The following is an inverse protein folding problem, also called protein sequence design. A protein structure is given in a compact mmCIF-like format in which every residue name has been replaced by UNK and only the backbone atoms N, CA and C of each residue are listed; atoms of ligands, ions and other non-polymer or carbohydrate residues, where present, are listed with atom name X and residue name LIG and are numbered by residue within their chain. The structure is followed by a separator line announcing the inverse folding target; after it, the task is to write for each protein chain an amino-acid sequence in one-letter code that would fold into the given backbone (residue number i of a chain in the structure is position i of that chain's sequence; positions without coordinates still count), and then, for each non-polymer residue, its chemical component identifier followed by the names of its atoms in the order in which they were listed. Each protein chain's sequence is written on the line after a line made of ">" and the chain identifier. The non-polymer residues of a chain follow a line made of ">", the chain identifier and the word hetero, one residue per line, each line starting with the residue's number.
data_IF_375267027117
#
_entry.id   IF_375267027117
#
_cell.length_a   1.000
_cell.length_b   1.000
_cell.length_c   1.000
_cell.angle_alpha   90.00
_cell.angle_beta   90.00
_cell.angle_gamma   90.00
#
_symmetry.space_group_name_H-M   'P 1'
#
loop_
_entity.id
_entity.type
_entity.pdbx_description
1 polymer ?
#
# COMPACT_ATOMS: atom_id res chain seq x y z
N UNK A 1 -2.76 18.42 -15.16
CA UNK A 1 -3.15 17.75 -14.62
C UNK A 1 -3.08 16.44 -14.72
N UNK A 2 -2.60 15.53 -13.52
CA UNK A 2 -1.64 14.02 -13.79
C UNK A 2 -3.09 13.17 -14.36
N UNK A 3 -3.57 12.76 -15.13
CA UNK A 3 -4.49 11.42 -15.23
C UNK A 3 -4.01 10.59 -14.79
N UNK A 4 -4.51 10.12 -14.13
CA UNK A 4 -4.75 8.65 -13.41
C UNK A 4 -3.89 7.38 -13.91
N UNK A 5 -2.92 6.95 -14.05
CA UNK A 5 -2.65 5.91 -14.81
C UNK A 5 -3.84 4.65 -14.81
N UNK A 6 -4.07 4.49 -15.82
CA UNK A 6 -5.51 3.16 -16.20
C UNK A 6 -4.16 2.32 -15.91
N UNK A 7 -4.07 0.94 -15.48
CA UNK A 7 -3.99 -0.12 -15.23
C UNK A 7 -4.75 -1.34 -15.15
N UNK A 8 -4.37 -2.35 -15.94
CA UNK A 8 -5.29 -3.94 -15.85
C UNK A 8 -4.44 -4.41 -14.62
N UNK A 9 -5.14 -5.64 -14.02
CA UNK A 9 -4.77 -6.81 -12.96
C UNK A 9 -3.68 -7.43 -13.35
N UNK A 10 -3.05 -7.52 -14.91
CA UNK A 10 -2.05 -8.19 -15.35
C UNK A 10 -1.13 -7.22 -15.07
N UNK A 11 -0.99 -6.09 -15.59
CA UNK A 11 -0.07 -5.07 -15.14
C UNK A 11 0.44 -4.87 -14.40
N UNK A 12 -0.62 -4.63 -13.03
CA UNK A 12 -0.64 -4.68 -11.97
C UNK A 12 0.49 -5.68 -11.26
N UNK A 13 0.36 -6.64 -11.57
CA UNK A 13 1.12 -7.76 -11.29
C UNK A 13 2.33 -7.94 -11.37
N UNK A 14 2.61 -7.85 -12.97
CA UNK A 14 3.61 -7.51 -12.92
C UNK A 14 4.63 -6.67 -12.46
N UNK A 15 4.07 -5.14 -12.73
CA UNK A 15 4.93 -4.14 -11.53
C UNK A 15 4.98 -4.40 -10.10
N UNK A 16 4.33 -5.29 -9.63
CA UNK A 16 4.69 -5.63 -8.12
C UNK A 16 5.80 -6.98 -7.98
N UNK A 17 5.55 -7.98 -8.82
CA UNK A 17 6.47 -8.83 -8.96
C UNK A 17 7.91 -8.27 -9.75
N UNK A 18 8.09 -7.02 -10.75
CA UNK A 18 8.86 -6.11 -10.98
C UNK A 18 9.67 -5.48 -9.30
N UNK A 19 8.67 -4.80 -8.41
CA UNK A 19 8.91 -4.55 -7.58
C UNK A 19 9.89 -5.56 -6.19
N UNK A 20 9.39 -6.45 -6.30
CA UNK A 20 9.42 -8.03 -5.76
C UNK A 20 11.14 -8.40 -6.19
N UNK A 21 11.49 -8.34 -7.45
CA UNK A 21 13.12 -8.34 -7.70
C UNK A 21 13.34 -7.19 -7.37
N UNK A 22 13.10 -5.85 -7.41
CA UNK A 22 14.37 -4.65 -6.82
C UNK A 22 14.19 -4.90 -5.60
N UNK A 23 13.70 -4.93 -4.91
CA UNK A 23 13.69 -5.17 -2.97
C UNK A 23 14.93 -6.31 -3.03
N UNK A 24 14.68 -7.24 -3.61
CA UNK A 24 16.11 -8.30 -3.65
C UNK A 24 17.42 -7.87 -4.19
N UNK A 25 17.40 -7.15 -5.73
CA UNK A 25 18.38 -6.74 -5.75
C UNK A 25 18.82 -5.38 -4.53
N UNK A 26 18.26 -4.87 -4.46
CA UNK A 26 18.25 -3.83 -3.78
C UNK A 26 18.87 -4.31 -2.36
N UNK A 27 18.17 -4.99 -1.93
CA UNK A 27 18.81 -5.66 -0.10
C UNK A 27 20.15 -6.56 -0.34
N UNK A 28 20.85 -7.25 -1.73
CA UNK A 28 21.36 -7.95 -1.91
C UNK A 28 22.91 -6.58 -2.14
N UNK A 29 22.48 -5.79 -3.26
CA UNK A 29 23.40 -4.59 -3.30
C UNK A 29 23.96 -3.24 -2.29
N UNK A 30 23.15 -3.44 -1.22
CA UNK A 30 23.07 -2.24 -0.38
C UNK A 30 23.96 -2.44 0.65
N UNK A 31 24.85 -1.31 1.14
CA UNK A 31 25.55 -1.24 2.32
C UNK A 31 25.56 -0.49 3.10
N UNK A 32 25.58 -0.42 4.27
CA UNK A 32 25.65 0.40 5.77
C UNK A 32 24.44 0.80 5.81
N UNK A 33 23.89 1.76 6.08
CA UNK A 33 22.70 2.62 6.54
C UNK A 33 22.01 2.19 5.21
N UNK A 34 22.19 1.91 3.77
CA UNK A 34 21.16 1.62 3.35
C UNK A 34 20.80 0.59 3.34
N UNK A 35 21.28 -0.72 3.77
CA UNK A 35 20.76 -1.76 3.74
C UNK A 35 19.08 -1.80 4.69
N UNK A 36 18.34 -2.69 4.33
CA UNK A 36 16.77 -2.99 5.23
C UNK A 36 17.20 -3.47 6.64
N UNK A 37 16.33 -3.00 7.27
CA UNK A 37 16.30 -3.76 8.59
C UNK A 37 16.28 -5.55 8.50
N UNK A 38 17.18 -6.31 9.28
CA UNK A 38 16.47 -7.70 8.91
C UNK A 38 15.34 -8.23 9.74
N UNK A 39 14.70 -7.74 10.60
CA UNK A 39 13.39 -7.84 11.20
C UNK A 39 12.39 -7.67 9.60
N UNK A 40 12.57 -6.40 9.25
CA UNK A 40 12.04 -6.19 7.78
C UNK A 40 11.99 -7.00 6.44
N UNK A 41 13.15 -8.16 6.35
CA UNK A 41 13.30 -8.61 4.89
C UNK A 41 12.55 -10.00 4.87
N UNK A 42 12.14 -10.49 6.14
CA UNK A 42 11.13 -11.83 6.38
C UNK A 42 9.97 -11.24 5.89
N UNK A 43 9.43 -9.75 6.00
CA UNK A 43 7.88 -9.65 5.65
C UNK A 43 8.01 -9.17 4.23
N UNK A 44 9.03 -8.91 3.30
CA UNK A 44 8.50 -8.97 2.52
C UNK A 44 8.49 -9.84 1.42
N UNK A 45 8.70 -11.32 1.57
CA UNK A 45 9.12 -12.66 1.55
C UNK A 45 7.24 -13.11 0.97
N UNK A 46 7.36 -13.30 -0.23
CA UNK A 46 6.12 -13.83 -0.72
C UNK A 46 5.51 -15.01 0.33
N UNK A 47 5.74 -15.79 0.77
CA UNK A 47 6.05 -16.86 1.58
C UNK A 47 5.30 -16.28 3.17
N UNK A 48 5.78 -14.92 3.52
CA UNK A 48 5.20 -14.11 4.87
C UNK A 48 4.03 -13.25 4.06
N UNK A 49 3.39 -12.90 3.13
CA UNK A 49 2.51 -12.49 2.45
C UNK A 49 1.44 -12.84 3.49
N UNK A 50 0.88 -13.73 3.98
CA UNK A 50 0.06 -13.95 5.20
C UNK A 50 0.14 -12.68 6.38
N UNK A 51 1.19 -12.42 6.79
CA UNK A 51 0.93 -11.28 7.79
C UNK A 51 0.44 -9.87 6.99
N UNK A 52 0.21 -10.26 5.93
CA UNK A 52 -0.27 -8.84 5.13
C UNK A 52 0.61 -7.64 5.01
N UNK A 53 2.03 -7.57 5.52
CA UNK A 53 2.38 -6.30 5.53
C UNK A 53 2.12 -5.45 4.61
N UNK A 54 2.08 -4.30 4.54
CA UNK A 54 1.61 -3.39 3.49
C UNK A 54 2.49 -2.91 2.04
N UNK A 55 3.96 -3.11 2.35
CA UNK A 55 5.02 -3.58 1.28
C UNK A 55 5.18 -4.56 0.66
N UNK A 56 4.20 -5.19 1.38
CA UNK A 56 4.80 -6.97 0.63
C UNK A 56 3.71 -7.19 -0.91
N UNK A 57 4.52 -7.21 -1.84
CA UNK A 57 4.57 -7.17 -3.07
C UNK A 57 3.47 -8.30 -3.52
N UNK A 58 3.38 -9.31 -3.01
CA UNK A 58 2.36 -10.32 -3.30
C UNK A 58 1.29 -10.29 -2.68
N UNK A 59 1.10 -9.66 -1.63
CA UNK A 59 -0.04 -9.12 -0.43
C UNK A 59 -0.57 -8.09 -0.91
N UNK A 60 0.11 -7.11 -1.72
CA UNK A 60 -0.76 -6.30 -2.77
C UNK A 60 -1.55 -6.88 -3.53
N UNK A 61 -0.62 -7.45 -4.71
CA UNK A 61 -1.29 -8.22 -5.53
C UNK A 61 -2.79 -8.69 -5.38
N UNK A 62 -2.56 -9.75 -3.85
CA UNK A 62 -3.86 -10.36 -3.71
C UNK A 62 -4.87 -9.33 -3.23
N UNK A 63 -5.08 -8.61 -2.42
CA UNK A 63 -5.72 -7.45 -2.11
C UNK A 63 -6.14 -7.22 -3.07
N UNK A 64 -5.39 -6.35 -4.11
CA UNK A 64 -5.95 -5.59 -5.21
C UNK A 64 -6.83 -6.42 -6.29
N UNK A 65 -6.76 -7.71 -6.41
CA UNK A 65 -7.37 -8.65 -7.44
C UNK A 65 -8.70 -9.19 -6.45
N UNK A 66 -8.93 -8.77 -5.05
CA UNK A 66 -9.81 -9.36 -4.59
C UNK A 66 -10.57 -8.07 -4.55
N UNK A 67 -10.34 -6.66 -4.46
CA UNK A 67 -10.98 -5.65 -4.28
C UNK A 67 -11.01 -5.66 -5.65
N UNK A 68 -10.77 -5.64 -7.01
CA UNK A 68 -11.34 -5.45 -8.23
C UNK A 68 -12.31 -6.68 -8.26
N UNK A 69 -12.37 -7.84 -8.17
CA UNK A 69 -13.48 -9.17 -8.09
C UNK A 69 -14.42 -8.36 -7.70
N UNK A 70 -14.63 -7.81 -6.11
CA UNK A 70 -16.09 -7.44 -5.09
C UNK A 70 -16.49 -6.38 -5.83
N UNK A 71 -15.72 -5.62 -6.36
CA UNK A 71 -16.32 -3.89 -6.87
C UNK A 71 -16.95 -4.33 -7.86
N UNK A 72 -16.63 -5.41 -8.87
CA UNK A 72 -17.07 -5.75 -10.35
C UNK A 72 -18.25 -6.58 -10.11
N UNK A 73 -18.31 -7.49 -9.23
CA UNK A 73 -19.28 -8.09 -8.72
C UNK A 73 -20.75 -7.11 -8.43
N UNK A 74 -20.63 -6.24 -7.72
CA UNK A 74 -20.94 -5.07 -6.59
C UNK A 74 -21.97 -4.28 -7.75
N UNK A 75 -21.02 -3.88 -8.77
CA UNK A 75 -21.68 -2.63 -9.93
C UNK A 75 -22.44 -3.85 -11.02
N UNK A 76 -22.00 -5.31 -10.98
CA UNK A 76 -22.69 -6.26 -12.09
C UNK A 76 -24.21 -6.84 -11.37
N UNK A 77 -24.24 -6.73 -9.86
CA UNK A 77 -25.39 -6.25 -9.41
C UNK A 77 -26.59 -4.99 -9.41
N UNK A 78 -25.80 -4.31 -9.32
CA UNK A 78 -26.35 -3.09 -9.24
C UNK A 78 -26.57 -2.43 -8.34
N UNK A 79 -25.79 -3.04 -6.84
CA UNK A 79 -25.41 -2.53 -5.59
C UNK A 79 -24.89 -1.34 -5.42
N UNK A 80 -23.89 -0.98 -7.08
CA UNK A 80 -22.97 0.27 -6.98
C UNK A 80 -23.67 1.28 -8.11
N UNK A 81 -23.87 2.11 -8.02
CA UNK A 81 -24.55 2.90 -9.03
C UNK A 81 -23.62 4.21 -8.76
N UNK A 82 -23.60 5.30 -10.03
CA UNK A 82 -22.69 6.84 -9.69
C UNK A 82 -21.43 6.99 -8.96
N UNK A 83 -20.52 5.84 -9.39
CA UNK A 83 -19.61 5.66 -8.52
C UNK A 83 -18.49 6.86 -8.89
N UNK A 84 -17.61 7.51 -7.72
CA UNK A 84 -16.69 8.98 -8.11
C UNK A 84 -15.55 8.18 -7.44
N UNK A 85 -14.68 8.79 -8.11
CA UNK A 85 -13.14 8.69 -7.53
C UNK A 85 -12.89 9.98 -6.75
N UNK A 86 -12.32 9.35 -5.68
CA UNK A 86 -12.27 10.87 -4.65
C UNK A 86 -10.49 10.89 -4.28
N UNK A 87 -9.97 11.98 -4.35
CA UNK A 87 -8.51 12.13 -3.82
C UNK A 87 -8.72 12.73 -2.66
N UNK A 88 -8.05 12.77 -1.68
CA UNK A 88 -8.05 13.24 -0.73
C UNK A 88 -6.20 13.21 -0.08
N UNK A 89 -5.94 14.71 0.13
CA UNK A 89 -4.35 15.08 -0.20
C UNK A 89 -4.11 16.22 0.85
N UNK A 90 -4.00 16.11 1.80
CA UNK A 90 -3.79 17.75 3.17
C UNK A 90 -2.90 17.73 3.51
N UNK A 91 -2.05 18.97 3.44
CA UNK A 91 -0.75 19.71 3.94
C UNK A 91 -0.48 19.17 5.82
N UNK A 92 -1.55 19.27 6.28
CA UNK A 92 -1.47 18.67 7.86
C UNK A 92 -1.14 17.12 7.73
N UNK A 93 -1.18 16.32 6.42
CA UNK A 93 -0.91 15.27 6.55
C UNK A 93 0.77 14.51 5.98
N UNK A 94 1.44 16.04 6.12
CA UNK A 94 3.11 16.22 5.61
C UNK A 94 3.92 15.72 6.93
N UNK A 95 4.82 15.18 6.81
CA UNK A 95 5.64 14.73 7.48
C UNK A 95 7.21 15.17 7.03
N UNK A 96 8.27 15.75 7.35
CA UNK A 96 9.79 15.40 7.36
C UNK A 96 9.91 14.13 7.69
N UNK A 97 10.81 13.53 6.71
CA UNK A 97 11.52 12.01 7.38
C UNK A 97 12.09 11.95 8.68
N UNK A 98 12.66 13.11 9.37
CA UNK A 98 13.01 13.26 10.73
C UNK A 98 11.83 13.01 11.57
N UNK A 99 10.82 13.13 11.40
CA UNK A 99 9.76 12.95 12.15
C UNK A 99 8.61 11.89 11.67
N UNK A 100 9.35 10.90 10.97
CA UNK A 100 8.06 9.70 10.03
C UNK A 100 7.68 9.22 11.23
N UNK A 101 8.30 8.64 12.26
CA UNK A 101 7.65 7.83 13.67
C UNK A 101 6.47 8.39 14.51
N UNK A 102 6.35 9.96 13.93
CA UNK A 102 5.52 10.45 14.55
C UNK A 102 3.94 10.58 14.10
N UNK A 103 3.80 9.55 12.67
CA UNK A 103 2.52 9.30 12.06
C UNK A 103 1.28 8.85 12.91
N UNK A 104 -0.06 9.09 13.15
CA UNK A 104 -0.76 8.64 13.53
C UNK A 104 -1.54 7.88 13.07
N UNK A 105 -1.22 7.43 12.08
CA UNK A 105 -2.44 6.24 10.81
C UNK A 105 -4.10 6.68 11.21
N UNK A 106 -4.15 5.86 12.48
CA UNK A 106 -5.45 6.13 12.78
C UNK A 106 -6.58 7.67 13.19
N UNK A 107 -6.11 8.29 13.47
CA UNK A 107 -5.87 10.13 13.42
C UNK A 107 -6.48 10.30 11.74
N UNK A 108 -5.14 9.93 10.78
CA UNK A 108 -5.44 10.56 9.45
C UNK A 108 -6.59 9.41 8.87
N UNK A 109 -6.75 8.08 9.29
CA UNK A 109 -8.05 7.55 8.69
C UNK A 109 -9.40 8.25 9.25
N UNK A 110 -9.53 8.42 10.66
CA UNK A 110 -10.65 9.14 11.65
C UNK A 110 -10.59 10.37 10.27
N UNK A 111 -9.57 11.33 10.00
CA UNK A 111 -10.29 12.82 9.63
C UNK A 111 -10.30 12.36 8.00
N UNK A 112 -10.06 11.30 7.68
CA UNK A 112 -10.41 11.46 6.02
C UNK A 112 -11.45 10.66 5.84
N UNK A 113 -12.15 9.67 6.87
CA UNK A 113 -13.52 9.55 6.79
C UNK A 113 -14.55 10.40 7.12
N UNK A 114 -14.03 11.57 8.41
CA UNK A 114 -14.64 12.48 8.53
C UNK A 114 -15.50 13.52 7.13
N UNK A 115 -14.09 13.42 6.17
CA UNK A 115 -14.63 14.29 4.87
C UNK A 115 -15.31 13.31 3.87
N UNK A 116 -15.85 11.92 4.02
CA UNK A 116 -16.70 11.13 3.48
C UNK A 116 -17.58 10.90 4.37
N UNK A 117 -17.97 11.72 5.12
CA UNK A 117 -19.47 11.47 6.34
C UNK A 117 -20.47 11.11 5.56
N UNK A 118 -21.04 10.43 6.47
CA UNK A 118 -22.69 10.01 5.32
C UNK A 118 -22.37 9.92 3.84
N UNK A 119 -21.39 9.04 3.40
CA UNK A 119 -21.51 8.76 2.20
C UNK A 119 -21.01 6.80 1.75
N UNK A 120 -21.60 5.99 0.79
CA UNK A 120 -20.54 4.85 0.99
C UNK A 120 -19.74 4.94 -0.13
N UNK A 121 -18.31 4.39 0.29
CA UNK A 121 -17.21 4.37 0.25
C UNK A 121 -15.97 3.24 0.58
N UNK A 122 -15.39 2.86 -0.15
CA UNK A 122 -14.40 1.84 -0.08
C UNK A 122 -12.59 2.60 -0.76
N UNK A 123 -11.56 2.56 -0.08
CA UNK A 123 -10.55 3.06 -0.46
C UNK A 123 -9.21 2.56 0.34
N UNK A 124 -8.17 3.37 0.14
CA UNK A 124 -6.62 3.08 0.85
C UNK A 124 -5.97 4.29 0.90
N UNK A 125 -5.39 4.17 2.09
CA UNK A 125 -4.33 5.27 2.40
C UNK A 125 -3.12 4.78 1.45
N UNK A 126 -2.02 5.66 0.84
CA UNK A 126 -0.93 5.88 0.33
C UNK A 126 -0.03 6.62 0.68
N UNK A 127 1.26 6.47 0.77
CA UNK A 127 2.16 7.68 1.03
C UNK A 127 2.88 8.19 0.43
N UNK A 128 3.03 9.28 -0.47
CA UNK A 128 3.60 9.52 -1.05
C UNK A 128 5.07 10.15 -0.95
N UNK A 129 6.06 10.08 -1.28
CA UNK A 129 7.99 10.40 -0.47
C UNK A 129 8.30 11.29 -1.89
N UNK A 130 8.45 12.27 -1.18
CA UNK A 130 9.27 13.58 -1.90
C UNK A 130 10.48 13.68 -1.44
N UNK A 131 11.59 13.38 -2.56
CA UNK A 131 13.07 13.64 -2.22
C UNK A 131 13.36 14.66 -1.48
N UNK A 132 12.53 15.95 -1.93
CA UNK A 132 12.64 17.19 -1.64
C UNK A 132 11.75 17.78 -1.05
N UNK A 133 11.75 17.79 0.38
CA UNK A 133 10.93 18.40 1.19
C UNK A 133 10.51 20.03 0.96
N UNK A 134 11.39 20.53 0.57
CA UNK A 134 11.65 22.04 0.73
C UNK A 134 10.28 22.83 0.29
N UNK A 135 9.75 22.59 -0.82
CA UNK A 135 8.20 23.14 -0.80
C UNK A 135 6.79 22.59 0.05
N UNK A 136 6.94 21.61 0.27
CA UNK A 136 6.13 20.88 1.60
C UNK A 136 5.98 21.36 2.81
N UNK A 137 7.60 21.47 3.70
CA UNK A 137 7.87 21.59 4.94
C UNK A 137 8.78 22.59 5.06
N UNK A 138 9.13 22.99 6.10
CA UNK A 138 9.69 24.39 6.18
C UNK A 138 11.85 23.49 6.12
N UNK A 139 11.91 22.19 5.62
CA UNK A 139 12.76 21.20 6.12
C UNK A 139 13.67 21.06 4.68
N UNK A 140 15.08 21.58 4.69
CA UNK A 140 15.54 20.61 3.42
C UNK A 140 16.17 18.99 3.90
N UNK A 141 14.38 18.50 3.85
CA UNK A 141 14.91 17.02 3.84
C UNK A 141 13.98 16.22 3.07
N UNK A 142 13.74 14.97 3.05
CA UNK A 142 12.70 14.35 2.21
C UNK A 142 11.73 14.43 3.26
N UNK A 143 10.14 14.50 2.48
CA UNK A 143 9.20 14.32 3.54
C UNK A 143 7.91 13.63 2.82
N UNK A 144 7.15 13.06 3.94
CA UNK A 144 5.68 12.20 3.32
C UNK A 144 4.98 12.81 3.16
N UNK A 145 3.73 13.10 2.15
CA UNK A 145 2.37 12.98 2.20
C UNK A 145 1.43 12.08 2.03
N UNK A 146 1.05 11.30 3.64
CA UNK A 146 -0.14 10.67 3.68
C UNK A 146 -1.41 11.47 2.94
N UNK A 147 -1.80 10.42 1.98
CA UNK A 147 -3.45 10.65 1.14
C UNK A 147 -4.45 9.68 0.69
N UNK A 148 -5.18 9.71 1.13
CA UNK A 148 -6.18 8.74 0.54
C UNK A 148 -6.47 8.82 -1.20
N UNK A 149 -7.49 7.53 -1.45
CA UNK A 149 -7.94 7.53 -2.97
C UNK A 149 -8.97 6.47 -2.50
N UNK A 150 -10.20 6.54 -3.30
CA UNK A 150 -11.62 6.28 -2.42
C UNK A 150 -12.14 6.51 -3.93
N UNK A 151 -13.26 5.02 -4.19
CA UNK A 151 -14.25 4.60 -4.72
C UNK A 151 -15.59 5.24 -3.71
N UNK A 152 -16.56 6.29 -4.21
CA UNK A 152 -17.22 6.66 -3.99
C UNK A 152 -18.69 6.39 -4.56
N UNK A 153 -19.97 5.92 -4.11
CA UNK A 153 -20.64 5.59 -4.47
C UNK A 153 -22.49 5.55 -4.01
N UNK A 154 -23.37 6.16 -5.09
CA UNK A 154 -24.53 6.22 -4.24
C UNK A 154 -24.70 7.71 -3.79
N UNK A 155 -23.85 8.89 -4.38
CA UNK A 155 -24.08 10.14 -3.87
C UNK A 155 -23.88 10.83 -5.52
N UNK A 156 -23.94 12.23 -4.98
CA UNK A 156 -24.37 13.25 -6.41
C UNK A 156 -23.16 13.70 -6.37
N UNK A 157 -23.46 14.47 -7.88
CA UNK A 157 -22.19 15.46 -8.43
C UNK A 157 -22.45 17.02 -7.35
N UNK A 158 -23.28 16.71 -7.22
CA UNK A 158 -23.71 18.32 -6.32
C UNK A 158 -22.93 18.08 -5.08
N UNK A 159 -23.37 16.83 -4.51
CA UNK A 159 -23.14 17.07 -2.86
C UNK A 159 -21.33 17.21 -2.58
N UNK A 160 -20.99 16.36 -3.58
CA UNK A 160 -19.50 15.99 -3.71
C UNK A 160 -18.67 17.71 -4.20
N UNK A 161 -19.54 18.14 -5.15
CA UNK A 161 -18.99 19.56 -5.10
C UNK A 161 -18.69 20.32 -4.23
N UNK A 162 -20.34 20.28 -3.56
CA UNK A 162 -20.08 21.17 -1.92
C UNK A 162 -19.20 20.33 -0.59
N UNK A 163 -18.66 19.20 -0.73
CA UNK A 163 -17.83 18.74 0.04
C UNK A 163 -16.94 19.27 -0.37
N UNK A 164 -16.08 19.27 -1.73
CA UNK A 164 -15.07 19.56 -2.12
C UNK A 164 -14.58 21.16 -1.56
N UNK A 165 -15.40 21.92 -1.85
CA UNK A 165 -15.79 23.56 -1.73
C UNK A 165 -15.25 23.91 -0.49
N UNK A 166 -15.75 23.11 0.53
CA UNK A 166 -15.99 23.10 2.15
C UNK A 166 -14.53 22.50 2.47
N UNK A 167 -14.19 21.63 2.12
CA UNK A 167 -12.93 20.97 2.46
C UNK A 167 -12.09 21.89 2.01
N UNK A 168 -11.61 22.48 0.51
CA UNK A 168 -10.45 23.06 0.08
C UNK A 168 -10.63 24.62 0.51
N UNK A 169 -11.46 25.21 1.28
CA UNK A 169 -11.85 26.49 1.79
C UNK A 169 -10.95 26.56 3.29
N UNK A 170 -10.95 25.26 3.91
CA UNK A 170 -11.03 25.03 5.46
C UNK A 170 -9.47 24.12 4.97
N UNK A 171 -8.85 23.50 4.62
CA UNK A 171 -7.66 23.08 4.37
C UNK A 171 -6.68 22.70 3.27
N UNK A 172 -5.06 23.13 3.35
CA UNK A 172 -4.40 23.21 2.28
C UNK A 172 -4.23 22.03 1.95
N UNK A 173 -3.95 21.88 0.81
CA UNK A 173 -3.71 20.72 0.04
C UNK A 173 -1.93 20.46 0.04
N UNK A 174 -2.12 19.36 -0.13
CA UNK A 174 -0.77 18.32 0.35
C UNK A 174 0.20 18.48 0.00
N UNK A 175 0.05 19.61 -1.82
CA UNK A 175 0.94 20.13 -2.38
C UNK A 175 0.74 21.58 -2.67
N UNK A 176 1.82 22.39 -3.43
CA UNK A 176 1.43 23.78 -3.69
C UNK A 176 0.88 23.46 -5.21
N UNK A 177 -0.76 24.28 -5.22
CA UNK A 177 -0.95 24.80 -6.34
C UNK A 177 -2.32 23.24 -6.72
N UNK A 178 -2.12 22.32 -5.65
CA UNK A 178 -3.55 20.96 -5.52
C UNK A 178 -4.39 21.75 -4.67
N UNK A 179 -4.98 20.30 -4.88
CA UNK A 179 -6.58 20.48 -3.97
C UNK A 179 -6.38 19.76 -3.12
N UNK A 180 -7.08 20.00 -1.66
CA UNK A 180 -6.98 19.36 -0.37
C UNK A 180 -8.03 17.80 -0.87
N UNK A 181 -9.22 18.31 -1.53
CA UNK A 181 -10.25 17.41 -1.45
C UNK A 181 -10.30 17.40 -3.77
N UNK A 182 -10.44 16.27 -4.17
CA UNK A 182 -10.29 16.23 -5.22
C UNK A 182 -11.30 15.22 -5.60
N UNK A 183 -12.57 15.14 -6.96
CA UNK A 183 -12.66 14.02 -7.21
C UNK A 183 -13.01 14.09 -8.88
N UNK A 184 -13.78 12.88 -9.35
CA UNK A 184 -14.14 12.94 -10.58
C UNK A 184 -14.75 11.96 -11.03
N UNK A 185 -16.03 11.81 -12.00
CA UNK A 185 -16.87 10.75 -12.06
C UNK A 185 -15.91 9.10 -12.32
N UNK A 186 -16.36 8.29 -12.39
CA UNK A 186 -15.81 6.58 -12.37
C UNK A 186 -16.47 6.04 -13.27
N UNK A 187 -16.43 6.23 -14.26
CA UNK A 187 -17.55 5.80 -15.77
C UNK A 187 -16.78 4.83 -16.59
N UNK A 188 -15.21 5.02 -16.52
CA UNK A 188 -14.09 4.38 -17.15
C UNK A 188 -13.64 3.35 -16.38
N UNK A 189 -12.67 2.78 -16.76
CA UNK A 189 -11.90 1.49 -16.23
C UNK A 189 -11.39 1.69 -14.45
N UNK A 190 -13.16 0.76 -14.22
CA UNK A 190 -13.17 0.68 -12.70
C UNK A 190 -12.17 -0.19 -12.37
N UNK A 191 -11.72 -1.14 -12.67
CA UNK A 191 -10.52 -2.63 -12.83
C UNK A 191 -9.24 -1.23 -12.74
N UNK A 192 -8.61 -0.39 -13.42
CA UNK A 192 -7.28 0.51 -13.07
C UNK A 192 -7.86 1.23 -12.11
N UNK A 193 -8.83 2.01 -12.01
CA UNK A 193 -8.97 2.54 -10.25
C UNK A 193 -8.90 1.94 -9.12
N UNK A 194 -9.46 0.60 -8.93
CA UNK A 194 -9.25 -0.38 -7.92
C UNK A 194 -7.57 -0.69 -7.55
N UNK A 195 -6.88 -0.95 -8.83
CA UNK A 195 -5.26 -1.13 -8.99
C UNK A 195 -5.22 -0.12 -8.50
N UNK A 196 -5.20 1.23 -9.06
CA UNK A 196 -4.37 2.40 -8.42
C UNK A 196 -4.85 2.84 -6.88
N UNK A 197 -6.04 2.57 -6.45
CA UNK A 197 -5.87 2.12 -4.93
C UNK A 197 -5.16 1.12 -3.83
N UNK A 198 -4.79 0.26 -4.77
CA UNK A 198 -4.12 -0.75 -3.93
C UNK A 198 -2.24 -0.85 -4.31
N UNK A 199 -2.11 0.27 -4.80
CA UNK A 199 -0.74 0.03 -5.50
C UNK A 199 0.40 0.34 -4.15
N UNK A 200 1.38 -0.41 -4.14
CA UNK A 200 2.87 0.32 -2.59
C UNK A 200 3.15 1.35 -3.90
N UNK A 201 4.13 2.34 -2.61
CA UNK A 201 4.52 2.74 -2.95
C UNK A 201 6.11 2.81 -3.83
N UNK A 202 5.78 3.34 -5.49
CA UNK A 202 6.81 2.92 -6.17
C UNK A 202 7.76 3.99 -6.96
N UNK A 203 7.28 5.38 -6.46
CA UNK A 203 7.40 6.17 -7.30
C UNK A 203 7.86 7.39 -6.05
N UNK A 204 9.34 8.11 -5.82
CA UNK A 204 9.28 9.27 -5.68
C UNK A 204 9.06 10.54 -6.43
N UNK A 205 8.48 11.99 -5.62
CA UNK A 205 8.29 12.79 -6.34
C UNK A 205 8.73 14.02 -5.64
N UNK A 206 9.23 15.39 -6.82
CA UNK A 206 9.87 16.69 -6.41
C UNK A 206 8.32 17.54 -6.87
N UNK A 207 8.10 18.67 -6.02
CA UNK A 207 7.50 19.91 -6.37
C UNK A 207 8.58 21.08 -7.15
N UNK A 208 8.17 21.47 -8.43
CA UNK A 208 9.32 22.56 -8.85
C UNK A 208 8.21 24.05 -9.15
N UNK A 209 8.73 24.51 -7.85
CA UNK A 209 7.49 26.22 -7.76
C UNK A 209 8.07 27.09 -8.85
N UNK A 210 7.55 28.34 -9.83
CA UNK A 210 7.52 28.41 -10.73
C UNK A 210 6.29 29.40 -10.94
N UNK A 211 7.08 30.60 -11.57
CA UNK A 211 6.08 31.91 -12.07
C UNK A 211 5.57 32.05 -12.75
N UNK A 212 4.12 32.55 -13.39
CA UNK A 212 3.20 31.70 -14.68
C UNK A 212 3.14 33.62 -14.57
N UNK A 213 3.43 34.12 -15.42
CA UNK A 213 2.31 35.29 -16.19
C UNK A 213 1.16 35.15 -16.80
N UNK A 214 -0.18 36.05 -16.18
CA UNK A 214 -1.42 35.63 -16.62
C UNK A 214 -1.96 36.83 -17.19
N UNK A 215 -1.91 37.06 -18.28
CA UNK A 215 -3.43 38.51 -18.54
C UNK A 215 -4.38 38.06 -17.82
N UNK A 216 -5.36 39.09 -17.46
CA UNK A 216 -6.37 39.47 -17.12
C UNK A 216 -6.57 41.11 -17.07
N UNK A 217 -8.26 40.48 -18.07
CA UNK A 217 -8.72 41.56 -18.81
C UNK A 217 -9.64 42.06 -17.11
N UNK A 218 -9.64 43.32 -17.77
CA UNK A 218 -10.48 44.45 -16.53
C UNK A 218 -11.61 44.47 -17.21
N UNK A 219 -13.26 44.52 -17.10
CA UNK A 219 -14.25 44.26 -17.68
C UNK A 219 -14.62 45.60 -17.96
N UNK A 220 -14.35 46.43 -16.64
CA UNK A 220 -14.90 47.64 -16.04
C UNK A 220 -13.84 49.03 -17.00
N UNK A 221 -12.56 48.41 -17.21
CA UNK A 221 -11.63 49.55 -17.40
C UNK A 221 -11.06 49.41 -19.03
N UNK A 222 -11.68 48.00 -19.74
CA UNK A 222 -10.89 47.53 -20.49
C UNK A 222 -9.46 47.06 -20.73
N UNK A 223 -8.77 47.37 -19.33
CA UNK A 223 -6.96 47.24 -19.81
C UNK A 223 -6.67 45.81 -19.31
N UNK A 224 -5.60 45.53 -19.75
CA UNK A 224 -5.08 44.33 -20.19
C UNK A 224 -3.53 44.34 -18.34
N UNK A 225 -4.40 43.38 -17.42
CA UNK A 225 -3.15 43.52 -16.70
C UNK A 225 -1.96 42.09 -16.94
N UNK A 226 -1.00 41.89 -16.60
CA UNK A 226 -0.02 40.98 -16.46
C UNK A 226 0.05 40.51 -15.22
N UNK A 227 -0.62 39.85 -14.49
CA UNK A 227 -0.35 39.49 -13.01
C UNK A 227 0.60 38.01 -12.84
N UNK A 228 1.09 37.91 -11.99
CA UNK A 228 2.09 37.14 -11.77
C UNK A 228 1.52 35.98 -10.59
N UNK A 229 1.44 34.63 -10.94
CA UNK A 229 0.59 33.96 -10.28
C UNK A 229 1.68 32.22 -9.84
N UNK A 230 1.68 32.42 -8.61
CA UNK A 230 2.78 31.09 -8.54
C UNK A 230 1.87 30.04 -8.86
N UNK A 231 3.18 28.86 -9.56
CA UNK A 231 2.44 27.84 -9.57
C UNK A 231 3.39 26.80 -9.17
N UNK A 232 2.82 25.09 -9.21
CA UNK A 232 3.91 24.07 -9.07
C UNK A 232 3.25 23.19 -10.15
N UNK A 233 4.68 22.28 -10.06
CA UNK A 233 4.52 21.53 -11.08
C UNK A 233 5.31 20.18 -10.52
N UNK A 234 4.50 18.96 -10.19
CA UNK A 234 4.83 17.73 -9.79
C UNK A 234 5.37 16.82 -10.36
N UNK A 235 7.17 16.38 -10.49
CA UNK A 235 7.59 14.94 -11.09
C UNK A 235 7.77 14.14 -10.38
N UNK A 236 7.94 13.25 -10.91
CA UNK A 236 7.60 11.83 -10.77
C UNK A 236 8.88 10.66 -11.25
N UNK A 237 9.44 9.92 -10.36
CA UNK A 237 10.50 9.61 -11.14
C UNK A 237 10.33 7.97 -10.16
N UNK A 238 10.82 6.94 -10.43
CA UNK A 238 11.16 5.35 -9.56
C UNK A 238 11.42 5.57 -8.25
N UNK A 239 11.63 5.09 -7.34
CA UNK A 239 11.88 4.89 -6.14
C UNK A 239 13.49 4.75 -6.25
N UNK A 240 14.53 5.85 -5.49
CA UNK A 240 16.18 5.12 -5.36
C UNK A 240 16.32 4.12 -4.08
N UNK A 241 17.69 3.52 -4.08
CA UNK A 241 17.85 2.76 -2.98
C UNK A 241 17.15 3.29 -1.58
N UNK A 242 17.96 4.82 -1.16
CA UNK A 242 17.71 5.25 -0.33
C UNK A 242 16.31 5.91 0.02
N UNK A 243 15.36 5.98 -0.63
CA UNK A 243 14.02 6.24 -0.57
C UNK A 243 12.93 5.44 -0.74
N UNK A 244 13.40 4.12 -1.05
CA UNK A 244 13.00 2.55 -0.56
C UNK A 244 13.13 2.39 0.55
N UNK A 245 14.09 2.57 1.06
CA UNK A 245 14.55 1.82 2.62
C UNK A 245 13.38 2.82 3.44
N UNK A 246 13.85 4.94 3.32
CA UNK A 246 12.46 5.13 3.93
C UNK A 246 11.13 4.94 3.68
N UNK A 247 10.98 4.83 3.13
CA UNK A 247 9.21 4.47 2.80
C UNK A 247 9.23 2.88 3.32
N UNK A 248 9.89 1.81 3.41
CA UNK A 248 10.07 0.30 3.93
C UNK A 248 9.72 1.18 5.38
N UNK A 249 10.49 1.32 6.24
CA UNK A 249 10.56 1.82 7.40
C UNK A 249 9.52 2.65 8.14
N UNK A 250 9.25 3.37 7.11
CA UNK A 250 7.23 4.33 7.29
C UNK A 250 6.61 3.25 7.65
N UNK A 251 6.42 2.44 6.96
CA UNK A 251 5.70 1.04 6.56
C UNK A 251 5.94 -0.06 7.55
N UNK A 252 6.98 -0.21 8.39
CA UNK A 252 7.68 -1.06 9.04
C UNK A 252 6.32 -1.83 9.90
N UNK A 253 5.29 -0.93 10.72
CA UNK A 253 4.52 -1.61 11.48
C UNK A 253 2.78 -1.68 10.68
N UNK A 254 3.03 -1.50 9.05
CA UNK A 254 2.03 -1.28 9.13
C UNK A 254 1.32 -2.21 8.08
N UNK A 255 -0.08 -2.36 8.32
CA UNK A 255 -0.60 -3.77 7.30
C UNK A 255 -1.69 -3.33 6.69
N UNK A 256 -2.01 -4.27 5.60
CA UNK A 256 -3.09 -3.58 4.36
C UNK A 256 -4.28 -3.09 5.23
N UNK A 257 -4.44 -3.42 6.21
CA UNK A 257 -6.27 -3.55 7.30
C UNK A 257 -5.71 -1.99 7.82
N UNK A 258 -4.32 -1.69 7.93
CA UNK A 258 -4.56 0.01 8.65
C UNK A 258 -4.72 0.60 7.52
N UNK A 259 -4.41 0.98 6.47
CA UNK A 259 -4.24 1.08 5.31
C UNK A 259 -5.61 1.79 4.23
N UNK A 260 -6.56 0.57 4.47
CA UNK A 260 -7.77 0.44 3.66
C UNK A 260 -8.95 0.86 4.91
N UNK A 261 -9.75 1.75 4.38
CA UNK A 261 -10.78 3.01 4.66
C UNK A 261 -11.49 2.18 4.03
N UNK A 262 -12.93 2.30 4.77
CA UNK A 262 -14.56 2.41 4.60
C UNK A 262 -15.64 3.03 5.13
N UNK A 263 -16.60 3.36 4.62
CA UNK A 263 -17.66 3.65 5.36
C UNK A 263 -19.26 3.24 4.52
N UNK A 264 -20.36 3.37 4.86
CA UNK A 264 -21.61 2.82 4.70
C UNK A 264 -21.42 1.99 4.40
N UNK A 265 -22.36 1.35 3.35
CA UNK A 265 -21.98 0.15 2.49
C UNK A 265 -20.48 -0.84 2.31
N UNK A 266 -19.92 0.30 2.09
CA UNK A 266 -18.42 -0.21 1.71
C UNK A 266 -17.84 -0.33 3.11
N UNK A 267 -18.13 -0.71 4.30
CA UNK A 267 -17.51 -1.28 5.59
C UNK A 267 -17.78 -3.01 4.69
N UNK A 268 -18.99 -3.62 4.39
CA UNK A 268 -18.92 -4.73 4.10
C UNK A 268 -18.11 -5.56 3.09
N UNK A 269 -17.66 -4.22 1.72
CA UNK A 269 -17.05 -4.73 0.54
C UNK A 269 -15.69 -4.84 1.47
N UNK A 270 -15.31 -3.72 2.47
CA UNK A 270 -14.12 -4.17 2.78
C UNK A 270 -13.89 -5.58 3.52
N UNK A 271 -14.61 -5.80 4.81
CA UNK A 271 -14.62 -7.06 5.26
C UNK A 271 -14.56 -8.28 4.43
N UNK A 272 -15.60 -8.33 3.06
CA UNK A 272 -15.14 -9.13 2.33
C UNK A 272 -13.80 -9.48 1.31
N UNK A 273 -13.09 -8.50 1.26
CA UNK A 273 -11.99 -7.85 0.49
C UNK A 273 -11.30 -8.32 1.84
N UNK A 274 -10.65 -8.18 2.90
CA UNK A 274 -9.92 -8.80 3.86
C UNK A 274 -10.24 -9.94 3.88
N UNK A 275 -11.49 -10.71 4.55
CA UNK A 275 -11.58 -12.35 4.45
C UNK A 275 -10.86 -13.03 3.12
N UNK A 276 -11.44 -12.28 1.77
CA UNK A 276 -10.83 -13.60 0.77
C UNK A 276 -9.52 -12.94 1.00
N UNK A 277 -8.94 -12.32 0.61
CA UNK A 277 -7.37 -11.93 0.64
C UNK A 277 -7.00 -12.69 1.75
N UNK A 278 -7.20 -13.29 3.17
CA UNK A 278 -6.39 -13.55 4.06
C UNK A 278 -6.71 -14.67 3.72
N UNK A 279 -7.59 -15.80 3.10
CA UNK A 279 -7.68 -16.86 3.33
C UNK A 279 -7.08 -17.30 1.93
N UNK A 280 -6.86 -16.63 0.65
CA UNK A 280 -5.96 -16.91 -0.31
C UNK A 280 -4.68 -16.86 0.08
N UNK A 281 -4.24 -16.16 1.27
CA UNK A 281 -3.01 -15.72 1.25
C UNK A 281 -2.38 -17.03 2.24
N UNK A 282 -3.48 -17.29 2.87
CA UNK A 282 -3.23 -18.67 3.31
C UNK A 282 -3.13 -19.84 2.60
N UNK A 283 -3.81 -20.44 1.55
CA UNK A 283 -4.10 -21.28 0.76
C UNK A 283 -2.59 -21.11 -0.48
N UNK A 284 -2.16 -19.70 -0.27
CA UNK A 284 -0.56 -19.86 -1.35
C UNK A 284 -0.04 -20.35 -0.27
N UNK A 285 0.18 -19.82 1.10
CA UNK A 285 1.14 -20.25 2.19
C UNK A 285 1.19 -22.05 1.98
N UNK A 286 -0.04 -22.37 2.48
CA UNK A 286 0.00 -24.24 2.37
C UNK A 286 0.50 -24.65 0.93
N UNK A 287 0.05 -24.43 -0.39
CA UNK A 287 0.89 -24.54 -1.71
C UNK A 287 2.37 -24.27 -1.44
N UNK A 288 2.93 -23.59 -1.05
CA UNK A 288 3.97 -23.13 -1.26
C UNK A 288 4.98 -23.92 -0.04
N UNK A 289 4.65 -24.16 0.83
CA UNK A 289 4.98 -25.16 2.18
C UNK A 289 4.90 -26.25 1.13
N UNK A 290 3.94 -26.77 0.99
CA UNK A 290 3.85 -28.40 -0.07
C UNK A 290 4.71 -28.72 -1.39
N UNK A 291 5.01 -27.31 -1.75
CA UNK A 291 5.95 -27.40 -2.96
C UNK A 291 7.52 -27.71 -2.33
N UNK A 292 7.59 -26.95 -1.61
CA UNK A 292 9.07 -27.36 -0.48
C UNK A 292 8.99 -28.49 -0.39
N UNK A 293 7.93 -28.95 0.70
CA UNK A 293 8.39 -30.59 1.34
C UNK A 293 8.36 -31.43 0.42
N UNK A 294 7.88 -31.36 -0.84
CA UNK A 294 8.23 -32.36 -2.19
C UNK A 294 9.37 -32.48 -3.21
N UNK A 295 10.17 -31.14 -2.94
CA UNK A 295 11.01 -30.81 -3.64
C UNK A 295 12.77 -31.53 -3.07
N UNK A 296 12.03 -31.40 -1.43
CA UNK A 296 12.98 -32.16 -0.73
C UNK A 296 13.04 -33.38 -0.10
N UNK A 297 11.86 -33.97 -0.43
CA UNK A 297 11.13 -35.61 -0.34
C UNK A 297 11.03 -35.81 0.64
N UNK A 298 10.21 -34.22 1.43
CA UNK A 298 9.79 -34.93 2.52
C UNK A 298 7.78 -35.30 2.25
N UNK A 299 7.42 -36.02 3.28
CA UNK A 299 6.32 -36.23 3.18
C UNK A 299 5.48 -34.78 3.79
N UNK A 300 4.79 -34.05 2.96
CA UNK A 300 3.51 -32.90 3.49
C UNK A 300 2.03 -33.02 4.17
N UNK A 301 2.00 -32.83 5.19
CA UNK A 301 1.06 -32.84 5.90
C UNK A 301 -0.03 -31.39 6.13
N UNK A 302 -0.96 -31.12 5.33
CA UNK A 302 -1.89 -29.87 5.98
C UNK A 302 -1.81 -29.80 7.05
N UNK A 303 -1.80 -28.31 7.13
CA UNK A 303 -1.68 -27.56 8.67
C UNK A 303 -3.50 -27.55 8.50
N UNK A 304 -4.37 -27.83 9.78
CA UNK A 304 -5.44 -27.51 10.02
C UNK A 304 -6.15 -26.09 9.42
N UNK A 305 -7.35 -26.01 8.91
CA UNK A 305 -7.73 -24.61 8.08
C UNK A 305 -7.30 -23.47 8.76
N UNK A 306 -6.73 -22.53 8.58
CA UNK A 306 -6.73 -21.25 9.82
C UNK A 306 -8.07 -20.93 10.22
N UNK A 307 -8.09 -20.50 11.56
CA UNK A 307 -9.20 -20.35 11.92
C UNK A 307 -9.86 -19.16 11.73
N UNK A 308 -11.09 -18.86 11.45
CA UNK A 308 -11.26 -17.98 10.49
C UNK A 308 -11.32 -16.71 11.12
N UNK A 309 -10.96 -15.31 10.44
CA UNK A 309 -10.45 -14.10 11.37
C UNK A 309 -11.43 -13.68 12.63
N UNK A 310 -12.76 -13.65 12.40
CA UNK A 310 -13.87 -13.48 13.23
C UNK A 310 -13.35 -14.52 14.84
N UNK A 311 -12.88 -15.11 14.43
CA UNK A 311 -12.22 -16.08 15.82
C UNK A 311 -11.26 -15.53 16.69
N UNK A 312 -10.25 -15.18 15.42
CA UNK A 312 -8.76 -14.23 15.95
C UNK A 312 -9.69 -12.92 16.77
N UNK A 313 -10.54 -12.35 16.37
CA UNK A 313 -11.06 -10.93 17.00
C UNK A 313 -11.82 -10.83 18.36
N UNK A 314 -11.73 -12.20 18.73
CA UNK A 314 -11.94 -12.58 20.48
C UNK A 314 -10.69 -12.67 20.74
N UNK A 315 -10.45 -11.38 21.77
CA UNK A 315 -9.33 -11.43 22.71
C UNK A 315 -8.87 -12.60 23.63
N UNK A 316 -8.05 -12.83 24.02
CA UNK A 316 -7.69 -14.05 24.71
C UNK A 316 -8.61 -13.82 26.20
N UNK A 317 -9.60 -13.61 26.27
CA UNK A 317 -10.55 -14.19 27.59
C UNK A 317 -10.93 -16.09 27.37
N UNK A 318 -9.44 -16.65 28.22
CA UNK A 318 -9.85 -18.24 28.61
C UNK A 318 -9.24 -18.95 27.56
N UNK A 319 -8.19 -18.94 27.06
CA UNK A 319 -7.69 -20.38 26.30
C UNK A 319 -6.49 -20.88 27.57
N UNK A 320 -7.11 -22.11 28.11
CA UNK A 320 -6.16 -23.41 28.19
C UNK A 320 -4.95 -23.58 27.41
N UNK A 321 -3.65 -23.31 27.92
CA UNK A 321 -2.73 -23.55 27.57
C UNK A 321 -2.92 -24.56 26.27
N UNK A 322 -3.44 -24.67 25.22
CA UNK A 322 -2.61 -25.70 24.18
C UNK A 322 -1.10 -26.40 24.21
N UNK A 323 -1.22 -27.45 24.17
CA UNK A 323 0.32 -28.28 23.88
C UNK A 323 1.21 -27.78 23.25
N UNK A 324 2.21 -27.40 23.30
CA UNK A 324 3.05 -26.45 22.19
C UNK A 324 2.94 -27.48 20.69
N UNK A 325 2.36 -26.97 20.02
CA UNK A 325 2.12 -27.95 18.64
C UNK A 325 3.57 -27.12 17.82
N UNK A 326 4.25 -27.85 17.47
CA UNK A 326 6.06 -27.94 17.21
C UNK A 326 4.89 -27.41 15.57
N UNK A 327 5.34 -26.29 14.78
CA UNK A 327 5.17 -25.45 13.95
C UNK A 327 5.55 -26.82 12.56
N UNK A 328 5.19 -26.70 11.49
CA UNK A 328 6.23 -27.17 10.20
C UNK A 328 7.32 -26.37 9.89
N UNK A 329 7.83 -25.38 10.35
CA UNK A 329 8.47 -24.30 10.42
C UNK A 329 9.52 -24.82 11.13
N UNK A 330 9.04 -25.34 12.85
CA UNK A 330 10.13 -25.47 13.77
C UNK A 330 10.51 -26.97 13.47
N UNK A 331 9.82 -28.03 13.03
CA UNK A 331 10.55 -29.43 12.65
C UNK A 331 11.38 -29.05 11.19
N UNK A 332 11.04 -28.14 10.04
CA UNK A 332 12.27 -27.77 8.93
C UNK A 332 13.06 -27.24 9.69
N UNK A 333 13.08 -26.10 10.53
CA UNK A 333 14.61 -25.45 10.98
C UNK A 333 15.18 -26.31 12.19
N UNK A 334 14.61 -27.79 12.55
CA UNK A 334 15.52 -28.18 13.50
C UNK A 334 16.01 -30.05 12.65
N UNK A 335 15.07 -29.99 11.59
CA UNK A 335 15.38 -30.87 10.68
C UNK A 335 16.88 -30.25 9.85
N UNK A 336 17.01 -28.96 9.70
CA UNK A 336 18.11 -27.87 8.63
C UNK A 336 19.32 -28.16 9.79
N UNK A 337 18.94 -28.05 11.01
CA UNK A 337 19.72 -27.82 12.14
C UNK A 337 20.27 -29.13 12.95
N UNK A 338 19.96 -30.37 12.68
CA UNK A 338 20.51 -31.67 13.15
C UNK A 338 21.35 -31.85 11.37
N UNK A 339 20.85 -31.48 9.90
CA UNK A 339 22.21 -31.82 9.03
C UNK A 339 23.22 -31.06 8.78
N UNK A 340 22.76 -29.43 9.51
CA UNK A 340 24.17 -28.91 9.84
C UNK A 340 24.97 -29.33 10.91
N UNK A 341 24.34 -30.27 11.92
CA UNK A 341 25.49 -30.64 13.17
C UNK A 341 25.79 -32.26 12.57
N UNK A 342 25.48 -32.88 11.45
CA UNK A 342 25.96 -34.43 11.37
C UNK A 342 27.21 -34.65 11.12
N UNK A 343 27.87 -35.30 11.24
CA UNK A 343 29.11 -35.28 10.42
C UNK A 343 28.95 -35.67 9.00
N UNK A 344 29.04 -34.91 7.59
CA UNK A 344 28.23 -34.88 6.85
C UNK A 344 29.47 -35.90 5.82
N UNK A 345 29.37 -36.57 4.86
CA UNK A 345 30.10 -36.94 3.99
C UNK A 345 30.36 -36.11 2.96
N UNK A 346 31.91 -36.22 2.29
CA UNK A 346 31.67 -35.45 0.67
C UNK A 346 30.47 -35.03 0.19
N UNK A 347 29.97 -36.79 -0.33
CA UNK A 347 29.17 -36.51 -1.21
C UNK A 347 27.76 -35.78 -1.04
N UNK A 348 27.31 -35.78 0.36
CA UNK A 348 26.30 -35.33 1.08
C UNK A 348 26.58 -33.52 0.90
N UNK A 349 27.81 -33.07 1.05
CA UNK A 349 28.05 -31.66 1.09
C UNK A 349 27.89 -31.08 -0.69
N UNK A 350 28.36 -31.84 -1.34
CA UNK A 350 28.09 -31.73 -2.65
C UNK A 350 26.53 -31.86 -3.33
N UNK A 351 25.75 -32.39 -2.86
CA UNK A 351 24.31 -32.45 -3.08
C UNK A 351 23.27 -30.86 -2.67
N UNK A 352 23.92 -30.40 -1.53
CA UNK A 352 23.34 -29.17 -1.00
C UNK A 352 24.02 -28.43 -1.26
N UNK A 353 24.82 -27.88 -2.55
CA UNK A 353 25.87 -26.95 -3.03
C UNK A 353 26.71 -26.35 -2.35
N UNK A 354 27.11 -27.02 -1.18
CA UNK A 354 28.00 -26.19 -0.12
C UNK A 354 29.30 -26.57 -0.49
N UNK A 355 30.13 -25.72 -1.04
CA UNK A 355 31.36 -25.39 -1.46
C UNK A 355 32.36 -26.40 -0.40
N UNK A 356 32.95 -27.06 -1.00
CA UNK A 356 34.16 -28.08 -0.65
C UNK A 356 35.61 -27.10 -0.54
N UNK A 357 35.95 -26.11 0.47
CA UNK A 357 37.36 -25.67 0.50
C UNK A 357 38.52 -26.86 0.73
N UNK A 358 39.29 -27.30 -0.17
CA UNK A 358 40.76 -28.20 -0.36
C UNK A 358 41.19 -27.65 0.69
#
# INVERSE_FOLDING_TARGET
>A
MMRTPIISLGQFKSAHEDLDKEIWRYHVSAAGKNKLPPEIMPKLLKQNAIDMFAMNPHTRIVFAAKADRDIQQRLTLGEVTDAFFVDIACKKHIRSISDIQNFDLEKIRKWMSARLKNMNFFGALDAAYYYDGTPLTDKKEPAVCWHGHFMVWDTTQKLLKKRQKKTNERFEAGWPGGKCFYFKNWTENIEGRAMYMMKAPQSEYSVALYKQHKETFDPETGEVEEIEIDKAKQYKRPLRPGSFKNIVDLYSRVEMRDILIAGGQGKSLLSDVINSAANQLAEDREAQRAARAEAIGLPWTPNPAPLAWHQIQKGPEQANKPAVLRTADDVVTNAISRLRNAPSSPLEKLRLGIKIES
#
